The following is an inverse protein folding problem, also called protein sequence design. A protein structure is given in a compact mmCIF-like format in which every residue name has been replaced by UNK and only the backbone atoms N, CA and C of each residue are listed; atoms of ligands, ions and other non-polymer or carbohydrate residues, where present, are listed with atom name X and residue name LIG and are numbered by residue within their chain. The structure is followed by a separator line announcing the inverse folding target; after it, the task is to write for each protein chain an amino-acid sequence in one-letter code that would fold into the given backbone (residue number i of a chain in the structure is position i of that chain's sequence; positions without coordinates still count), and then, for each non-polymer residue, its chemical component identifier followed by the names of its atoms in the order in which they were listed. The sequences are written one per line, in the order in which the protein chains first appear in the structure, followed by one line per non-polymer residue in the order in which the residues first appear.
data_IF_145287252940
#
_entry.id   IF_145287252940
#
_cell.length_a   1.000
_cell.length_b   1.000
_cell.length_c   1.000
_cell.angle_alpha   90.00
_cell.angle_beta   90.00
_cell.angle_gamma   90.00
#
_symmetry.space_group_name_H-M   'P 1'
#
loop_
_entity.id
_entity.type
_entity.pdbx_description
1 polymer ?
#
# COMPACT_ATOMS: atom_id res chain seq x y z
N UNK A 1 27.32 5.68 -5.90
CA UNK A 1 26.54 5.40 -5.11
C UNK A 1 25.45 6.26 -5.30
N UNK A 2 23.95 5.09 -5.23
CA UNK A 2 23.07 5.56 -5.12
C UNK A 2 22.52 6.69 -3.86
N UNK A 3 22.19 7.52 -3.97
CA UNK A 3 21.59 8.54 -2.91
C UNK A 3 20.91 7.79 -2.03
N UNK A 4 20.16 7.97 -0.74
CA UNK A 4 19.47 7.61 -0.06
C UNK A 4 18.18 8.03 -1.19
N UNK A 5 17.16 6.46 -0.04
CA UNK A 5 15.19 6.73 -1.23
C UNK A 5 14.96 8.18 -1.17
N UNK A 6 13.93 8.45 -1.75
CA UNK A 6 13.61 9.78 -0.99
C UNK A 6 12.28 9.71 -0.15
N UNK A 7 11.51 9.87 0.81
CA UNK A 7 10.92 9.31 1.77
C UNK A 7 9.22 9.11 0.97
N UNK A 8 9.10 10.68 -0.27
CA UNK A 8 7.56 10.40 -0.86
C UNK A 8 7.85 9.19 -1.68
N UNK A 9 8.72 8.20 -1.62
CA UNK A 9 8.49 7.03 -2.72
C UNK A 9 8.58 6.16 -1.73
N UNK A 10 8.47 6.03 -0.42
CA UNK A 10 7.79 5.05 0.44
C UNK A 10 6.38 5.05 0.75
N UNK A 11 6.13 3.89 0.72
CA UNK A 11 4.51 4.18 1.84
C UNK A 11 4.03 5.00 2.71
N UNK A 12 3.46 6.00 3.09
CA UNK A 12 2.64 7.06 3.95
C UNK A 12 3.67 6.59 5.53
N UNK A 13 3.10 5.31 5.95
CA UNK A 13 2.89 4.68 7.30
C UNK A 13 4.28 3.93 7.72
N UNK A 14 5.13 4.59 6.57
CA UNK A 14 6.89 4.69 6.75
C UNK A 14 7.60 4.78 8.15
N UNK A 15 8.54 4.34 8.94
CA UNK A 15 9.35 5.17 9.21
C UNK A 15 10.82 4.65 9.43
N UNK A 16 11.79 5.06 9.89
CA UNK A 16 13.26 4.76 9.44
C UNK A 16 13.66 5.12 11.30
N UNK A 17 13.66 3.80 11.88
CA UNK A 17 14.62 3.96 13.29
C UNK A 17 16.09 3.21 13.49
N UNK A 18 16.82 3.94 13.80
CA UNK A 18 18.46 2.92 13.77
C UNK A 18 18.45 2.56 12.68
N UNK A 19 18.02 2.79 11.48
CA UNK A 19 18.67 2.58 10.23
C UNK A 19 17.59 1.32 9.88
N UNK A 20 16.86 0.48 10.72
CA UNK A 20 15.80 -0.38 10.20
C UNK A 20 14.19 0.90 9.73
N UNK A 21 13.69 -0.13 8.90
CA UNK A 21 12.62 -0.02 7.98
C UNK A 21 11.68 -0.44 8.37
N UNK A 22 10.51 0.02 8.98
CA UNK A 22 9.30 -0.42 9.34
C UNK A 22 8.19 0.30 8.16
N UNK A 23 7.42 -0.09 7.43
CA UNK A 23 5.63 -0.09 7.05
C UNK A 23 4.66 -0.90 7.86
N UNK A 24 3.97 0.17 7.99
CA UNK A 24 2.57 0.33 8.48
C UNK A 24 2.97 -0.47 9.54
N UNK A 25 3.79 0.09 10.86
CA UNK A 25 4.21 -0.50 12.09
C UNK A 25 4.95 -1.95 12.48
N UNK A 26 5.15 -2.24 10.76
CA UNK A 26 5.56 -3.58 10.50
C UNK A 26 7.11 -3.90 9.89
N UNK A 27 8.23 -4.09 11.46
CA UNK A 27 9.61 -4.48 10.93
C UNK A 27 9.98 -4.83 9.84
N UNK A 28 10.48 -4.54 8.37
CA UNK A 28 11.04 -5.45 7.29
C UNK A 28 11.72 -6.65 7.37
N UNK A 29 12.55 -6.45 8.24
CA UNK A 29 13.54 -7.43 8.71
C UNK A 29 12.78 -8.61 9.38
N UNK A 30 11.88 -8.21 10.62
CA UNK A 30 10.95 -9.58 11.09
C UNK A 30 9.80 -9.91 10.05
N UNK A 31 9.47 -9.36 9.03
CA UNK A 31 8.54 -9.99 7.89
C UNK A 31 9.65 -10.52 7.20
N UNK A 32 10.82 -10.49 7.00
CA UNK A 32 11.84 -11.39 5.97
C UNK A 32 12.06 -12.61 6.78
N UNK A 33 12.09 -12.56 8.21
CA UNK A 33 12.43 -14.38 9.04
C UNK A 33 11.15 -14.44 8.76
N UNK A 34 9.96 -13.99 9.03
CA UNK A 34 8.61 -14.45 9.00
C UNK A 34 8.40 -14.84 7.32
N UNK A 35 8.42 -14.16 6.13
CA UNK A 35 7.87 -14.56 5.29
C UNK A 35 8.73 -14.54 4.14
N UNK A 36 10.21 -14.92 4.53
CA UNK A 36 11.39 -15.17 3.62
C UNK A 36 11.48 -13.89 2.30
N UNK A 37 12.13 -14.55 1.35
CA UNK A 37 12.62 -13.22 0.48
C UNK A 37 12.43 -14.10 -1.27
N UNK A 38 11.74 -13.74 -2.31
CA UNK A 38 11.51 -12.26 -2.41
C UNK A 38 9.99 -11.97 -1.62
N UNK A 39 9.67 -10.95 -1.04
CA UNK A 39 8.39 -10.88 -0.52
C UNK A 39 7.73 -8.88 -0.89
N UNK A 40 6.60 -8.85 -1.21
CA UNK A 40 5.78 -8.03 -1.62
C UNK A 40 5.00 -7.64 -0.47
N UNK A 41 5.08 -6.21 -0.02
CA UNK A 41 4.68 -5.87 1.08
C UNK A 41 3.89 -4.51 0.88
N UNK A 42 2.13 -4.61 0.71
CA UNK A 42 1.41 -3.56 1.21
C UNK A 42 1.30 -3.27 2.83
N UNK A 43 1.23 -1.71 2.14
CA UNK A 43 0.56 -0.99 3.64
C UNK A 43 -0.91 -0.58 3.36
N UNK A 44 -1.41 -1.55 3.97
CA UNK A 44 -3.58 -1.31 3.52
C UNK A 44 -3.27 0.16 4.50
N UNK A 45 -2.78 1.09 5.16
CA UNK A 45 -3.28 2.38 5.67
C UNK A 45 -3.39 3.17 4.30
N UNK A 46 -1.86 3.09 3.80
CA UNK A 46 -1.74 3.95 2.51
C UNK A 46 -2.79 3.59 1.03
N UNK A 47 -2.92 2.32 1.14
CA UNK A 47 -3.82 1.89 -0.13
C UNK A 47 -5.46 2.23 0.54
N UNK A 48 -5.62 2.20 1.46
CA UNK A 48 -7.19 3.03 1.86
C UNK A 48 -6.96 4.53 1.97
N UNK A 49 -5.94 5.41 2.02
CA UNK A 49 -6.01 6.87 2.40
C UNK A 49 -5.81 7.28 0.28
N UNK A 50 -5.14 6.51 -0.23
CA UNK A 50 -5.66 6.27 -1.94
C UNK A 50 -6.99 5.88 -2.65
N UNK A 51 -7.51 5.08 -1.48
CA UNK A 51 -8.67 4.88 -1.89
C UNK A 51 -9.84 6.48 -1.97
N UNK A 52 -10.09 6.92 -0.53
CA UNK A 52 -10.42 8.05 -0.17
C UNK A 52 -10.04 9.54 -0.81
N UNK A 53 -9.11 9.51 -1.05
CA UNK A 53 -8.60 10.62 -1.87
C UNK A 53 -8.57 10.60 -3.28
N UNK A 54 -9.48 9.28 -3.96
CA UNK A 54 -9.50 9.41 -5.25
C UNK A 54 -11.20 9.48 -5.06
N UNK A 55 -11.91 8.87 -4.29
CA UNK A 55 -13.33 9.47 -3.76
C UNK A 55 -13.62 10.90 -3.62
N UNK A 56 -12.46 11.45 -3.10
CA UNK A 56 -12.58 13.12 -2.56
C UNK A 56 -12.70 13.83 -3.58
N UNK A 57 -11.70 13.43 -4.43
CA UNK A 57 -11.20 14.24 -5.82
C UNK A 57 -12.19 14.20 -6.55
N UNK A 58 -12.81 13.18 -7.13
CA UNK A 58 -13.42 12.58 -8.82
C UNK A 58 -15.48 12.12 -7.94
N UNK A 59 -15.37 11.99 -6.80
CA UNK A 59 -16.97 11.60 -6.62
C UNK A 59 -17.18 10.37 -6.58
N UNK A 60 -18.41 10.05 -7.02
CA UNK A 60 -19.21 8.53 -7.37
C UNK A 60 -18.53 8.26 -8.78
N UNK A 61 -18.54 6.65 -9.08
CA UNK A 61 -17.90 5.89 -10.01
C UNK A 61 -16.67 6.14 -9.85
N UNK A 62 -16.00 5.96 -9.37
CA UNK A 62 -14.13 6.10 -8.99
C UNK A 62 -14.57 4.69 -9.34
N UNK A 63 -12.90 3.79 -10.10
CA UNK A 63 -12.94 2.31 -9.85
C UNK A 63 -11.60 2.21 -9.70
N UNK A 64 -11.38 1.02 -9.18
CA UNK A 64 -10.13 0.53 -9.03
C UNK A 64 -9.48 -0.73 -10.18
N UNK A 65 -8.82 -0.54 -10.94
CA UNK A 65 -8.53 -0.78 -12.33
C UNK A 65 -7.58 -2.31 -11.92
N UNK A 66 -8.20 -3.19 -11.79
CA UNK A 66 -8.31 -4.66 -11.02
C UNK A 66 -6.23 -5.25 -11.63
N UNK A 67 -6.60 -4.57 -13.24
CA UNK A 67 -5.00 -5.14 -13.81
C UNK A 67 -3.87 -4.62 -13.16
N UNK A 68 -3.60 -3.65 -12.22
CA UNK A 68 -3.06 -3.51 -11.20
C UNK A 68 -2.39 -4.38 -10.46
N UNK A 69 -3.31 -4.68 -9.86
CA UNK A 69 -3.49 -6.17 -9.03
C UNK A 69 -4.55 -6.51 -8.18
N UNK A 70 -4.78 -7.83 -8.39
CA UNK A 70 -6.15 -8.40 -7.62
C UNK A 70 -5.66 -9.57 -6.97
N UNK A 71 -6.29 -9.59 -5.83
CA UNK A 71 -6.95 -10.67 -5.06
C UNK A 71 -7.92 -10.45 -3.73
N UNK A 72 -9.07 -11.30 -3.46
CA UNK A 72 -9.59 -11.16 -2.86
C UNK A 72 -9.60 -10.03 -1.74
N UNK A 73 -8.54 -10.11 -1.03
CA UNK A 73 -8.01 -8.89 -0.30
C UNK A 73 -8.23 -8.09 -0.36
N UNK A 74 -7.34 -7.20 -1.88
CA UNK A 74 -7.82 -6.09 -2.21
C UNK A 74 -8.88 -5.46 -3.05
N UNK A 75 -9.94 -6.54 -3.74
CA UNK A 75 -11.13 -6.59 -4.01
C UNK A 75 -11.76 -6.47 -2.82
N UNK A 76 -11.57 -6.82 -1.15
CA UNK A 76 -12.60 -6.53 -0.50
C UNK A 76 -11.89 -4.88 -0.50
N UNK A 77 -11.04 -4.37 -0.28
CA UNK A 77 -10.57 -3.24 0.62
C UNK A 77 -10.73 -2.17 -0.28
N UNK A 78 -11.17 -2.22 -1.76
CA UNK A 78 -11.61 -1.33 -2.96
C UNK A 78 -13.14 -1.19 -2.72
N UNK A 79 -13.95 -2.55 -2.34
CA UNK A 79 -15.19 -2.13 -1.99
C UNK A 79 -15.46 -1.61 -0.38
N UNK A 80 -15.03 -1.76 0.46
CA UNK A 80 -15.21 -1.27 1.77
C UNK A 80 -14.80 0.22 1.52
N UNK A 81 -13.84 0.60 0.27
CA UNK A 81 -13.70 2.16 0.97
C UNK A 81 -14.80 2.76 -0.56
N UNK A 82 -15.86 2.02 -1.04
CA UNK A 82 -16.38 2.51 -1.91
C UNK A 82 -16.35 2.58 -3.42
N UNK A 83 -14.73 1.82 -3.72
CA UNK A 83 -14.87 1.98 -5.11
C UNK A 83 -15.36 1.12 -5.69
N UNK A 84 -15.77 0.91 -7.00
CA UNK A 84 -16.32 0.30 -8.45
C UNK A 84 -14.44 -0.65 -8.43
N UNK A 85 -14.87 -1.99 -9.48
CA UNK A 85 -13.95 -2.48 -10.02
C UNK A 85 -13.92 -2.44 -11.42
N UNK A 86 -13.19 -2.33 -11.94
CA UNK A 86 -12.51 -2.18 -13.59
C UNK A 86 -11.79 -3.61 -14.17
N UNK A 87 -12.48 -4.60 -14.44
CA UNK A 87 -12.34 -5.70 -15.33
C UNK A 87 -11.90 -6.71 -16.96
#
# INVERSE_FOLDING_TARGET
MAGPIPRYLLPDNSAIDGGRLSIGGCDVLELVEEFGTPLFVYDEGHLRARCREARTAFGEGVAYAAKSFLCTAMAKLAHEEGLLLDV
#
